data_IF_485312449730
#
_entry.id   IF_485312449730
#
_cell.length_a   1.000
_cell.length_b   1.000
_cell.length_c   1.000
_cell.angle_alpha   90.00
_cell.angle_beta   90.00
_cell.angle_gamma   90.00
#
_symmetry.space_group_name_H-M   'P 1'
#
loop_
_entity.id
_entity.type
_entity.pdbx_description
1 polymer ?
#
# COMPACT_ATOMS: atom_id res chain seq x y z
N UNK A 1 20.17 2.59 -23.22
CA UNK A 1 19.06 2.48 -23.02
C UNK A 1 18.20 3.10 -23.36
N UNK A 2 17.05 2.86 -24.03
CA UNK A 2 15.70 3.99 -24.81
C UNK A 2 15.93 5.30 -24.31
N UNK A 3 16.08 5.50 -22.87
CA UNK A 3 16.41 6.91 -21.88
C UNK A 3 17.50 7.29 -21.36
N UNK A 4 17.86 8.62 -22.00
CA UNK A 4 18.89 9.21 -21.11
C UNK A 4 18.52 9.56 -19.94
N UNK A 5 19.84 8.96 -18.73
CA UNK A 5 19.76 9.43 -17.23
C UNK A 5 19.39 10.88 -16.89
N UNK A 6 19.56 12.30 -17.73
CA UNK A 6 19.20 13.58 -17.88
C UNK A 6 17.59 13.69 -17.61
N UNK A 7 16.95 12.80 -19.38
CA UNK A 7 15.96 12.79 -19.49
C UNK A 7 14.83 12.74 -18.46
N UNK A 8 15.04 11.11 -17.60
CA UNK A 8 14.15 10.64 -16.41
C UNK A 8 14.54 11.11 -15.79
N UNK A 9 15.52 12.18 -15.11
CA UNK A 9 15.42 13.18 -13.57
C UNK A 9 14.56 14.20 -14.38
N UNK A 10 14.59 15.25 -15.55
CA UNK A 10 14.06 15.86 -16.23
C UNK A 10 12.29 15.59 -16.45
N UNK A 11 12.00 14.73 -16.78
CA UNK A 11 10.75 14.40 -16.54
C UNK A 11 10.10 14.43 -14.89
N UNK A 12 10.91 13.35 -14.06
CA UNK A 12 10.82 13.12 -12.66
C UNK A 12 10.63 14.75 -12.17
N UNK A 13 11.24 16.20 -12.36
CA UNK A 13 11.49 17.20 -12.14
C UNK A 13 10.06 17.85 -12.46
N UNK A 14 9.62 17.87 -13.51
CA UNK A 14 8.71 18.67 -13.99
C UNK A 14 7.12 17.93 -13.31
N UNK A 15 7.33 16.22 -13.18
CA UNK A 15 6.11 15.42 -12.51
C UNK A 15 6.08 16.13 -11.06
N UNK A 16 7.22 16.69 -10.16
CA UNK A 16 7.01 17.11 -9.38
C UNK A 16 6.37 18.33 -9.17
N UNK A 17 6.82 19.37 -9.94
CA UNK A 17 6.82 20.54 -9.75
C UNK A 17 5.12 20.83 -10.39
N UNK A 18 4.41 20.01 -11.30
CA UNK A 18 3.19 19.79 -11.35
C UNK A 18 2.38 19.50 -10.40
N UNK A 19 2.53 18.20 -9.98
CA UNK A 19 1.88 17.69 -8.57
C UNK A 19 2.53 18.95 -7.20
N UNK A 20 3.07 19.48 -7.18
CA UNK A 20 3.72 20.50 -6.07
C UNK A 20 2.34 21.84 -6.41
N UNK A 21 2.83 21.95 -7.97
CA UNK A 21 1.82 23.61 -7.87
C UNK A 21 -0.16 22.99 -7.56
N UNK A 22 -0.29 22.09 -7.44
CA UNK A 22 -1.82 21.31 -7.03
C UNK A 22 -1.95 21.19 -5.57
N UNK A 23 -0.79 20.72 -5.02
CA UNK A 23 -0.33 21.02 -3.46
C UNK A 23 -0.92 22.61 -2.95
N UNK A 24 -0.09 23.39 -3.88
CA UNK A 24 -0.30 24.85 -3.38
C UNK A 24 -2.17 25.84 -3.24
N UNK A 25 -2.36 24.67 -3.68
CA UNK A 25 -4.08 24.66 -3.49
C UNK A 25 -4.59 24.13 -2.43
N UNK A 26 -3.92 23.46 -1.38
CA UNK A 26 -4.22 22.89 -0.12
C UNK A 26 -3.80 24.16 1.08
N UNK A 27 -4.32 23.08 2.22
CA UNK A 27 -3.52 24.28 3.48
C UNK A 27 -1.82 23.59 3.63
N UNK A 28 -1.75 24.55 4.65
CA UNK A 28 -0.61 25.29 5.14
C UNK A 28 0.49 23.48 5.65
N UNK A 29 -0.78 22.23 6.56
CA UNK A 29 -0.61 21.58 6.79
C UNK A 29 -0.26 20.31 5.62
N UNK A 30 -1.08 20.13 4.24
CA UNK A 30 -1.07 19.42 2.92
C UNK A 30 -0.16 19.75 2.84
N UNK A 31 0.53 21.01 2.47
CA UNK A 31 1.52 21.63 1.71
C UNK A 31 3.13 21.48 2.43
N UNK A 32 3.15 21.43 3.75
CA UNK A 32 4.25 21.20 4.40
C UNK A 32 4.55 19.63 4.39
N UNK A 33 3.82 18.88 4.71
CA UNK A 33 3.51 17.12 4.28
C UNK A 33 4.17 17.08 2.92
N UNK A 34 4.00 17.31 1.86
CA UNK A 34 4.39 17.32 0.61
C UNK A 34 5.76 17.19 0.73
N UNK A 35 6.67 18.34 1.00
CA UNK A 35 7.84 17.59 1.28
C UNK A 35 8.62 17.24 2.15
N UNK A 36 7.68 16.02 3.07
CA UNK A 36 8.12 15.51 3.55
C UNK A 36 7.92 13.91 2.68
N UNK A 37 6.55 13.99 2.03
CA UNK A 37 6.03 13.08 0.71
C UNK A 37 7.53 12.69 -0.14
N UNK A 38 8.14 14.05 -0.24
CA UNK A 38 8.75 13.97 -1.80
C UNK A 38 10.41 13.43 -1.35
N UNK A 39 10.84 13.87 0.47
CA UNK A 39 11.65 13.40 0.89
C UNK A 39 11.86 12.03 0.94
N UNK A 40 10.68 11.45 1.20
CA UNK A 40 10.18 9.93 1.66
C UNK A 40 10.51 9.14 0.24
N UNK A 41 9.92 9.51 -1.07
CA UNK A 41 10.09 8.76 -2.08
C UNK A 41 11.29 8.80 -2.48
N UNK A 42 11.81 10.30 -2.55
CA UNK A 42 13.29 10.38 -3.08
C UNK A 42 14.41 9.35 -2.94
N UNK A 43 13.73 9.25 -1.22
CA UNK A 43 14.90 8.19 -0.77
C UNK A 43 14.61 6.62 -0.73
N UNK A 44 13.22 6.72 -1.08
CA UNK A 44 13.07 5.08 -0.91
C UNK A 44 13.83 4.05 -2.12
N UNK A 45 14.28 4.35 -3.10
CA UNK A 45 15.23 3.99 -4.04
C UNK A 45 16.42 3.30 -3.59
N UNK A 46 16.76 4.10 -2.65
CA UNK A 46 18.21 3.37 -1.41
C UNK A 46 17.95 2.59 -0.53
N UNK A 47 16.41 2.46 -0.22
CA UNK A 47 16.32 1.78 0.91
C UNK A 47 16.45 0.00 0.77
N UNK A 48 16.45 -0.44 -0.41
CA UNK A 48 16.85 -1.82 -0.40
C UNK A 48 18.30 -1.48 -0.09
N UNK A 49 20.00 -0.96 -0.18
CA UNK A 49 20.46 -1.20 0.16
C UNK A 49 20.71 -0.95 1.63
N UNK A 50 20.11 -0.54 2.75
CA UNK A 50 20.36 -0.50 3.63
C UNK A 50 19.38 -1.22 4.35
N UNK A 51 18.06 -1.42 4.41
CA UNK A 51 16.69 -2.00 5.28
C UNK A 51 16.29 -3.45 4.98
N UNK A 52 16.48 -4.22 5.85
CA UNK A 52 15.98 -5.58 5.54
C UNK A 52 15.01 -5.94 4.73
N UNK A 53 13.67 -5.14 5.06
CA UNK A 53 12.48 -4.59 4.98
C UNK A 53 12.34 -3.76 3.89
N UNK A 54 12.74 -3.83 2.53
CA UNK A 54 12.53 -2.40 1.96
C UNK A 54 10.92 -2.22 1.67
N UNK A 55 9.90 -3.13 2.15
CA UNK A 55 8.29 -3.52 1.48
C UNK A 55 7.88 -2.50 2.44
N UNK A 56 8.08 -2.46 4.00
CA UNK A 56 7.31 -1.53 4.80
C UNK A 56 8.04 -0.19 4.53
N UNK A 57 8.89 0.40 4.17
CA UNK A 57 9.45 1.58 3.74
C UNK A 57 8.84 2.06 2.10
N UNK A 58 8.40 1.15 1.26
CA UNK A 58 7.46 1.23 0.20
C UNK A 58 6.21 1.64 0.73
N UNK A 59 5.82 0.99 1.49
CA UNK A 59 4.70 1.02 1.98
C UNK A 59 4.28 2.86 2.99
N UNK A 60 5.05 3.16 3.47
CA UNK A 60 5.18 4.44 3.62
C UNK A 60 5.35 5.85 2.82
N UNK A 61 5.82 5.27 1.65
CA UNK A 61 7.02 5.95 0.61
C UNK A 61 4.77 5.84 -0.22
N UNK A 62 4.36 5.34 -0.91
CA UNK A 62 3.25 5.21 -1.76
C UNK A 62 1.98 5.15 -0.50
N UNK A 63 2.02 4.95 0.32
CA UNK A 63 0.70 5.28 1.55
C UNK A 63 0.86 6.94 1.86
N UNK A 64 1.72 7.81 1.55
CA UNK A 64 1.80 8.76 2.15
C UNK A 64 0.64 10.10 1.83
N UNK A 65 -0.14 9.76 1.03
CA UNK A 65 -1.06 10.14 0.60
C UNK A 65 -2.55 10.36 1.43
N UNK A 66 -2.17 9.33 2.22
CA UNK A 66 -3.25 9.17 3.65
C UNK A 66 -3.47 10.37 4.45
N UNK A 67 -1.79 10.42 5.15
CA UNK A 67 -2.09 11.34 5.92
C UNK A 67 -2.17 12.77 5.06
N UNK A 68 -1.66 13.21 3.65
CA UNK A 68 -1.89 14.54 3.22
C UNK A 68 -3.42 14.66 2.63
N UNK A 69 -4.21 13.35 2.60
CA UNK A 69 -5.52 13.54 2.38
C UNK A 69 -6.49 14.05 3.71
N UNK A 70 -5.54 13.43 5.32
CA UNK A 70 -6.28 13.84 5.96
C UNK A 70 -5.75 15.33 6.59
N UNK A 71 -4.79 15.52 5.77
CA UNK A 71 -4.23 17.07 5.86
C UNK A 71 -5.18 17.92 5.40
N UNK A 72 -5.43 17.49 4.12
CA UNK A 72 -6.06 18.40 3.03
C UNK A 72 -7.30 18.85 3.78
N UNK A 73 -8.34 17.86 4.20
CA UNK A 73 -9.49 17.77 4.58
C UNK A 73 -10.12 18.39 5.84
N UNK A 74 -8.71 18.11 7.01
CA UNK A 74 -9.52 18.27 7.93
C UNK A 74 -8.84 18.88 9.13
N UNK A 75 -7.53 19.64 8.17
CA UNK A 75 -6.13 20.57 8.81
C UNK A 75 -5.55 19.34 9.94
N UNK A 76 -5.58 18.64 10.25
CA UNK A 76 -5.32 17.60 11.37
C UNK A 76 -5.01 16.53 11.29
N UNK A 77 -3.94 15.72 11.46
CA UNK A 77 -4.00 14.14 11.74
C UNK A 77 -4.21 13.20 12.86
N UNK A 78 -5.08 12.93 13.11
CA UNK A 78 -5.84 12.07 13.63
C UNK A 78 -5.43 10.66 13.68
N UNK A 79 -5.65 9.69 14.68
CA UNK A 79 -4.95 8.41 15.16
C UNK A 79 -5.73 7.67 13.95
N UNK A 80 -6.79 7.93 13.60
CA UNK A 80 -7.64 7.43 12.00
C UNK A 80 -5.96 7.01 11.34
N UNK A 81 -5.45 8.49 11.06
CA UNK A 81 -4.92 8.56 9.65
C UNK A 81 -3.39 7.12 9.97
N UNK A 82 -3.03 7.73 10.96
CA UNK A 82 -1.86 6.34 11.03
C UNK A 82 -2.47 5.31 11.27
N UNK A 83 -3.60 4.64 11.72
CA UNK A 83 -3.98 3.39 11.60
C UNK A 83 -4.46 2.74 10.23
N UNK A 84 -4.65 3.63 9.37
CA UNK A 84 -5.05 3.92 8.04
C UNK A 84 -3.50 3.04 7.50
N UNK A 85 -2.45 4.43 8.08
CA UNK A 85 -0.91 4.27 7.43
C UNK A 85 -0.47 2.95 7.48
N UNK A 86 -0.82 2.59 9.07
CA UNK A 86 -0.58 1.35 9.38
C UNK A 86 -0.79 0.18 8.54
N UNK A 87 -2.32 0.10 8.42
CA UNK A 87 -2.60 -0.89 7.51
C UNK A 87 -2.39 -0.57 6.22
N UNK A 88 -2.08 0.26 5.46
CA UNK A 88 -1.42 0.29 4.26
C UNK A 88 -0.06 -0.08 4.30
N UNK A 89 1.07 -0.42 5.25
CA UNK A 89 2.01 -0.74 5.29
C UNK A 89 2.11 -2.20 5.29
N UNK A 90 1.08 -2.50 6.38
CA UNK A 90 0.58 -4.20 6.25
C UNK A 90 0.57 -4.78 5.13
N UNK A 91 -0.37 -3.89 4.46
CA UNK A 91 -0.72 -4.25 3.10
C UNK A 91 0.61 -4.09 2.03
N UNK A 92 1.14 -3.26 1.80
CA UNK A 92 2.24 -3.37 0.65
C UNK A 92 3.39 -3.84 1.63
N UNK A 93 3.89 -4.54 2.79
CA UNK A 93 4.20 -5.54 2.94
C UNK A 93 4.20 -6.93 2.46
N UNK A 94 2.70 -7.18 2.73
CA UNK A 94 2.27 -8.43 2.24
C UNK A 94 2.31 -8.31 0.77
N UNK A 95 1.92 -7.97 0.01
CA UNK A 95 1.65 -8.28 -1.39
C UNK A 95 3.51 -7.69 -2.18
N UNK A 96 4.28 -7.01 -1.48
CA UNK A 96 5.22 -6.45 -2.08
C UNK A 96 6.62 -7.94 -1.48
N UNK A 97 6.08 -8.13 -0.45
CA UNK A 97 7.07 -10.00 -0.17
C UNK A 97 6.86 -10.75 -0.81
N UNK A 98 4.81 -11.23 -1.40
CA UNK A 98 5.14 -12.33 -2.52
C UNK A 98 5.85 -11.66 -3.75
N UNK A 99 5.97 -10.28 -4.28
CA UNK A 99 6.75 -10.32 -5.36
C UNK A 99 8.00 -10.37 -5.14
N UNK A 100 8.62 -10.21 -4.26
CA UNK A 100 9.69 -10.19 -3.19
C UNK A 100 10.47 -11.92 -3.70
N UNK A 101 9.16 -12.70 -3.37
CA UNK A 101 9.53 -14.62 -3.73
C UNK A 101 9.53 -14.87 -4.89
N UNK A 102 9.08 -14.00 -6.11
CA UNK A 102 8.99 -14.01 -7.52
C UNK A 102 11.01 -13.81 -7.63
N UNK A 103 11.41 -12.94 -7.23
CA UNK A 103 12.76 -12.37 -7.58
C UNK A 103 13.81 -12.89 -6.63
N UNK A 104 13.66 -13.82 -5.41
CA UNK A 104 14.18 -14.69 -4.52
C UNK A 104 15.82 -15.21 -5.26
N UNK A 105 15.24 -15.69 -6.10
CA UNK A 105 17.00 -16.23 -6.76
C UNK A 105 18.36 -15.10 -7.59
N UNK A 106 17.32 -13.82 -8.20
CA UNK A 106 17.92 -13.09 -9.14
C UNK A 106 18.66 -12.03 -7.92
N UNK A 107 17.58 -12.06 -6.84
CA UNK A 107 18.15 -10.92 -5.65
C UNK A 107 19.42 -11.51 -4.62
N UNK A 108 19.16 -13.13 -4.86
CA UNK A 108 20.69 -13.78 -4.13
C UNK A 108 21.57 -13.60 -5.23
N UNK A 109 21.70 -13.37 -6.39
CA UNK A 109 22.85 -13.61 -7.08
C UNK A 109 23.66 -11.93 -7.04
N UNK A 110 22.86 -11.04 -7.05
CA UNK A 110 23.07 -9.36 -6.79
C UNK A 110 23.71 -9.05 -5.19
N UNK A 111 23.05 -10.08 -4.47
CA UNK A 111 23.49 -9.89 -2.80
C UNK A 111 22.57 -8.31 -2.31
N UNK A 112 21.31 -8.84 -2.79
CA UNK A 112 20.72 -7.48 -2.28
C UNK A 112 19.70 -8.42 -1.44
N UNK A 113 19.51 -7.65 0.01
CA UNK A 113 18.73 -8.04 1.37
C UNK A 113 16.95 -7.49 0.32
N UNK A 114 16.58 -8.52 0.70
CA UNK A 114 14.94 -8.43 0.73
C UNK A 114 14.04 -9.35 1.37
N UNK A 115 12.94 -8.63 1.67
CA UNK A 115 12.32 -9.55 3.07
C UNK A 115 11.99 -11.22 2.83
N UNK A 116 11.96 -11.46 1.35
CA UNK A 116 11.99 -13.12 0.88
C UNK A 116 13.32 -13.71 1.40
N UNK A 117 14.19 -13.23 1.16
CA UNK A 117 15.73 -13.65 1.94
C UNK A 117 15.63 -13.46 3.31
N UNK A 118 15.70 -12.35 3.80
CA UNK A 118 15.31 -12.28 5.19
C UNK A 118 14.71 -12.87 5.99
N UNK A 119 13.43 -13.26 5.56
CA UNK A 119 12.50 -14.40 6.51
C UNK A 119 12.32 -15.99 6.30
N UNK A 120 13.36 -16.08 4.60
CA UNK A 120 13.74 -17.05 4.52
C UNK A 120 12.48 -18.29 4.44
N UNK A 121 12.58 -19.30 5.51
CA UNK A 121 11.11 -19.86 5.62
C UNK A 121 9.99 -19.52 5.82
N UNK A 122 10.19 -18.50 6.78
CA UNK A 122 8.84 -17.50 7.28
C UNK A 122 7.94 -16.66 6.61
N UNK A 123 8.60 -16.70 5.38
CA UNK A 123 7.75 -15.73 4.09
C UNK A 123 6.62 -15.59 4.23
N UNK A 124 5.72 -16.87 3.65
CA UNK A 124 4.77 -17.16 3.05
C UNK A 124 3.81 -16.45 4.92
N UNK A 125 4.84 -16.98 6.13
CA UNK A 125 3.67 -16.88 7.25
C UNK A 125 3.80 -15.60 7.53
N UNK A 126 4.99 -13.96 7.16
CA UNK A 126 4.81 -12.36 7.17
C UNK A 126 3.87 -12.56 6.51
N UNK A 127 3.53 -12.27 5.15
CA UNK A 127 3.03 -12.39 4.21
C UNK A 127 1.36 -12.66 4.75
N UNK A 128 0.95 -13.33 4.97
CA UNK A 128 -0.26 -13.78 5.91
C UNK A 128 -0.67 -12.69 7.36
N UNK A 129 0.85 -13.04 7.93
CA UNK A 129 0.96 -11.73 9.15
C UNK A 129 0.31 -10.43 8.79
N UNK A 130 1.15 -9.82 7.15
CA UNK A 130 0.51 -8.55 6.88
C UNK A 130 -0.88 -8.82 6.23
N UNK A 131 -1.77 -9.66 5.93
CA UNK A 131 -2.70 -9.05 5.38
C UNK A 131 -3.70 -9.35 6.60
N UNK A 132 -3.23 -10.04 7.48
CA UNK A 132 -4.12 -10.13 8.64
C UNK A 132 -3.95 -8.91 9.63
N UNK A 133 -2.87 -8.59 9.83
CA UNK A 133 -2.68 -6.87 10.28
C UNK A 133 -3.40 -5.77 9.65
N UNK A 134 -3.56 -5.87 8.43
CA UNK A 134 -4.26 -4.99 7.54
C UNK A 134 -5.57 -5.18 7.83
N UNK A 135 -6.18 -6.48 8.13
CA UNK A 135 -7.73 -6.50 8.09
C UNK A 135 -7.87 -6.26 9.79
N UNK A 136 -7.14 -6.72 10.49
CA UNK A 136 -7.47 -6.06 11.91
C UNK A 136 -7.68 -4.85 12.31
N UNK A 137 -6.32 -3.77 11.55
CA UNK A 137 -6.17 -2.68 11.67
C UNK A 137 -7.85 -1.91 10.93
N UNK A 138 -8.16 -2.52 9.96
CA UNK A 138 -9.25 -2.07 9.13
C UNK A 138 -10.48 -2.13 9.71
N UNK A 139 -10.90 -3.73 10.40
CA UNK A 139 -11.74 -4.03 10.65
C UNK A 139 -11.84 -3.03 12.40
N UNK A 140 -10.80 -2.78 13.04
CA UNK A 140 -10.50 -1.73 14.17
C UNK A 140 -11.34 -0.48 13.99
N UNK A 141 -11.13 0.19 12.50
CA UNK A 141 -11.41 1.33 12.27
C UNK A 141 -12.55 1.27 12.13
N UNK A 142 -13.18 0.36 10.95
CA UNK A 142 -14.60 0.34 10.87
C UNK A 142 -15.42 0.57 11.81
N UNK A 143 -15.34 0.00 12.92
CA UNK A 143 -16.10 -0.61 14.00
C UNK A 143 -16.04 0.97 14.64
N UNK A 144 -14.58 1.40 15.05
CA UNK A 144 -14.44 2.79 15.82
C UNK A 144 -15.21 4.43 14.99
N UNK A 145 -15.10 4.17 13.59
CA UNK A 145 -16.21 5.71 13.08
C UNK A 145 -17.61 5.35 12.71
N UNK A 146 -18.09 3.74 12.71
CA UNK A 146 -19.18 3.57 12.76
C UNK A 146 -20.11 3.10 11.15
N UNK A 147 -18.85 2.42 10.50
CA UNK A 147 -19.25 1.57 9.25
C UNK A 147 -20.05 1.05 9.58
N UNK A 148 -20.94 0.27 8.72
CA UNK A 148 -21.92 -0.58 8.40
C UNK A 148 -21.42 -1.92 7.53
N UNK A 149 -22.67 -3.23 7.80
CA UNK A 149 -22.42 -4.57 7.46
C UNK A 149 -21.76 -4.28 5.78
N UNK A 150 -22.35 -3.34 4.99
CA UNK A 150 -21.94 -3.16 4.09
C UNK A 150 -19.81 -3.03 3.71
N UNK A 151 -19.39 -2.83 4.65
CA UNK A 151 -17.66 -2.37 4.45
C UNK A 151 -17.92 -3.95 4.95
N UNK A 152 -18.18 -4.68 6.28
CA UNK A 152 -17.77 -5.57 7.02
C UNK A 152 -17.17 -7.07 6.04
N UNK A 153 -18.86 -6.93 5.09
CA UNK A 153 -18.87 -7.86 3.68
C UNK A 153 -17.87 -7.52 3.12
N UNK A 154 -17.42 -6.34 2.83
CA UNK A 154 -15.83 -6.07 1.55
C UNK A 154 -14.71 -6.87 2.47
N UNK A 155 -14.39 -6.35 3.41
CA UNK A 155 -13.32 -7.09 4.69
C UNK A 155 -13.58 -8.47 4.77
N UNK A 156 -14.46 -9.46 4.51
CA UNK A 156 -14.85 -10.33 4.46
C UNK A 156 -14.46 -11.14 3.30
N UNK A 157 -14.99 -10.44 2.49
CA UNK A 157 -14.21 -11.04 0.87
C UNK A 157 -12.53 -10.63 0.64
N UNK A 158 -12.27 -9.40 0.95
CA UNK A 158 -10.84 -9.55 1.06
C UNK A 158 -10.11 -10.62 1.90
N UNK A 159 -11.01 -10.80 3.20
CA UNK A 159 -10.08 -11.96 3.74
C UNK A 159 -10.07 -13.21 3.33
N UNK A 160 -11.03 -13.68 2.57
CA UNK A 160 -10.94 -14.84 1.43
C UNK A 160 -10.39 -14.39 0.48
N UNK A 161 -9.84 -13.59 -0.03
CA UNK A 161 -9.15 -13.39 -1.01
C UNK A 161 -7.36 -13.55 -0.50
N UNK A 162 -7.66 -13.17 0.28
CA UNK A 162 -5.83 -13.38 1.13
C UNK A 162 -5.78 -15.06 1.76
N UNK A 163 -7.09 -15.26 1.94
CA UNK A 163 -6.87 -17.39 1.74
C UNK A 163 -6.64 -17.60 0.81
N UNK A 164 -6.90 -16.98 -0.22
CA UNK A 164 -6.50 -17.70 -1.70
C UNK A 164 -5.05 -17.31 -1.77
N UNK A 165 -4.53 -16.10 -1.74
CA UNK A 165 -3.45 -15.92 -1.54
C UNK A 165 -2.27 -16.67 -0.97
N UNK A 166 -2.35 -17.07 0.28
CA UNK A 166 -2.12 -18.43 1.24
C UNK A 166 -2.28 -19.74 -0.08
N UNK A 167 -2.55 -20.14 -0.72
CA UNK A 167 -3.08 -21.30 -1.44
C UNK A 167 -1.71 -20.96 -2.25
N UNK A 168 -2.12 -20.18 -2.63
CA UNK A 168 -0.83 -19.67 -4.26
C UNK A 168 0.25 -19.93 -3.75
N UNK A 169 0.90 -19.35 -2.85
CA UNK A 169 1.97 -19.04 -2.38
C UNK A 169 2.95 -20.20 -1.61
N UNK A 170 2.09 -20.78 -0.71
CA UNK A 170 2.74 -22.10 0.25
C UNK A 170 3.55 -22.88 -0.73
N UNK A 171 3.54 -23.45 -1.83
CA UNK A 171 4.66 -24.22 -2.26
C UNK A 171 5.42 -22.72 -3.04
N UNK A 172 5.74 -21.75 -2.86
CA UNK A 172 6.55 -20.88 -3.48
C UNK A 172 7.08 -20.49 -4.88
N UNK A 173 6.17 -21.08 -5.54
CA UNK A 173 6.47 -21.42 -7.18
C UNK A 173 6.49 -20.03 -7.66
N UNK A 174 7.62 -19.35 -8.02
CA UNK A 174 7.88 -18.27 -9.10
C UNK A 174 6.60 -17.79 -9.67
N UNK A 175 5.69 -18.82 -10.16
CA UNK A 175 4.21 -18.30 -10.95
C UNK A 175 3.11 -18.00 -10.27
N UNK A 176 2.91 -18.64 -9.01
CA UNK A 176 2.08 -19.09 -8.12
C UNK A 176 2.42 -17.27 -6.89
N UNK A 177 3.46 -17.30 -7.01
CA UNK A 177 3.80 -15.93 -6.32
C UNK A 177 3.52 -14.76 -6.91
N UNK A 178 3.46 -14.74 -8.57
CA UNK A 178 3.47 -13.62 -9.26
C UNK A 178 1.79 -13.40 -9.58
N UNK A 179 1.39 -14.39 -9.59
CA UNK A 179 0.07 -14.64 -9.58
C UNK A 179 -1.00 -13.78 -8.23
N UNK A 180 -0.40 -14.14 -7.26
CA UNK A 180 -0.84 -13.56 -5.78
C UNK A 180 -0.28 -11.78 -5.93
N UNK A 181 0.81 -11.62 -6.36
CA UNK A 181 0.90 -9.98 -6.68
C UNK A 181 -0.07 -9.69 -7.34
N UNK A 182 -0.17 -10.23 -8.57
CA UNK A 182 -1.02 -9.11 -9.65
C UNK A 182 -2.26 -9.26 -9.27
N UNK A 183 -2.89 -10.35 -8.56
CA UNK A 183 -4.29 -10.20 -7.80
C UNK A 183 -4.33 -9.55 -6.46
N UNK A 184 -3.33 -9.05 -5.97
CA UNK A 184 -3.29 -8.11 -5.07
C UNK A 184 -4.38 -6.90 -4.96
N UNK A 185 -4.50 -6.14 -5.96
CA UNK A 185 -5.41 -5.45 -5.98
C UNK A 185 -6.92 -5.71 -6.17
N UNK A 186 -6.91 -7.39 -6.25
CA UNK A 186 -8.83 -7.01 -5.56
C UNK A 186 -8.70 -7.20 -4.37
N UNK A 187 -7.90 -7.66 -3.60
CA UNK A 187 -8.22 -6.84 -1.66
C UNK A 187 -8.40 -5.68 -1.76
N UNK A 188 -7.85 -4.87 -2.33
CA UNK A 188 -7.97 -3.48 -2.39
C UNK A 188 -9.66 -2.70 -2.78
N UNK A 189 -9.48 -3.73 -3.76
CA UNK A 189 -11.01 -3.13 -4.46
C UNK A 189 -12.22 -4.15 -3.83
N UNK A 190 -11.67 -5.29 -3.27
CA UNK A 190 -13.32 -5.64 -2.10
C UNK A 190 -12.98 -4.75 -0.89
N UNK A 191 -12.33 -3.83 -0.54
CA UNK A 191 -12.29 -3.25 0.62
C UNK A 191 -13.55 -1.79 -0.25
N UNK A 192 -12.33 -1.07 -0.85
CA UNK A 192 -13.34 -0.06 -1.58
C UNK A 192 -14.48 -0.25 -2.03
N UNK A 193 -14.94 -1.36 -2.50
CA UNK A 193 -16.47 -1.82 -2.60
C UNK A 193 -17.39 -1.37 -1.62
N UNK A 194 -17.03 -2.20 -0.65
CA UNK A 194 -17.51 -1.97 0.52
C UNK A 194 -18.02 -0.49 1.45
N UNK A 195 -16.65 0.27 1.18
CA UNK A 195 -17.46 1.36 1.02
C UNK A 195 -18.20 2.36 0.30
N UNK A 196 -17.61 1.91 -0.92
CA UNK A 196 -18.72 3.04 -2.12
C UNK A 196 -20.08 2.52 -2.01
N UNK A 197 -20.27 1.03 -2.85
CA UNK A 197 -21.40 0.51 -2.91
C UNK A 197 -22.61 1.04 -2.17
N UNK A 198 -22.42 0.94 -0.77
CA UNK A 198 -23.92 1.62 0.26
C UNK A 198 -24.29 3.51 0.15
N UNK A 199 -22.91 3.95 -0.50
CA UNK A 199 -23.12 5.63 -0.96
C UNK A 199 -23.89 5.47 -2.42
N UNK A 200 -23.04 5.01 -3.16
CA UNK A 200 -24.10 4.77 -4.55
C UNK A 200 -25.77 4.60 -4.04
N UNK A 201 -25.76 3.16 -3.25
CA UNK A 201 -27.20 2.94 -3.33
C UNK A 201 -28.18 4.16 -2.75
N UNK A 202 -27.34 4.73 -1.53
CA UNK A 202 -28.64 5.99 -1.29
C UNK A 202 -28.50 7.37 -2.29
N UNK A 203 -26.81 7.34 -3.04
CA UNK A 203 -27.34 8.36 -3.90
C UNK A 203 -28.61 7.78 -4.97
N UNK A 204 -28.85 7.34 -5.77
CA UNK A 204 -29.52 6.19 -6.29
C UNK A 204 -30.54 6.59 -5.97
N UNK A 205 -31.21 5.96 -4.38
CA UNK A 205 -32.29 5.80 -3.72
C UNK A 205 -32.66 7.10 -3.41
N UNK A 206 -31.72 8.26 -3.14
CA UNK A 206 -32.27 9.50 -2.84
C UNK A 206 -32.12 11.02 -4.31
N UNK A 207 -31.99 9.96 -5.36
CA UNK A 207 -32.88 10.84 -6.34
C UNK A 207 -33.72 11.58 -6.81
N UNK A 208 -34.53 11.94 -6.14
CA UNK A 208 -35.71 13.62 -5.89
C UNK A 208 -35.74 13.78 -4.60
#
# INVERSE_FOLDING_TARGET
GEIGPREAIAVGVVFAALAFALVLYLNALAIGLSFVALAIAWSYPFSKRFFSMPQAYLGIAFGFGIPMAYAAIQARLPWECWALMAANVCYAFAYDTEYAMVDRDDDLKLGIRTSAITLGRWDVAAVMAGYAGMLAILAGLGIAIGLRWPYFAGLAVAAGLAARHWWLIRDRTREGCFKAFMNANWIGAAVFAGIVAPMLAHWIRGGL
#
